data_IF_291905688408
#
_entry.id   IF_291905688408
#
_cell.length_a   1.000
_cell.length_b   1.000
_cell.length_c   1.000
_cell.angle_alpha   90.00
_cell.angle_beta   90.00
_cell.angle_gamma   90.00
#
_symmetry.space_group_name_H-M   'P 1'
#
loop_
_entity.id
_entity.type
_entity.pdbx_description
1 polymer ?
#
# COMPACT_ATOMS: atom_id res chain seq x y z
N UNK A 1 -36.29 12.22 -47.66
CA UNK A 1 -35.72 12.14 -46.30
C UNK A 1 -36.22 13.88 -45.27
N UNK A 2 -37.46 13.24 -44.32
CA UNK A 2 -37.79 13.95 -43.80
C UNK A 2 -36.51 14.32 -42.18
N UNK A 3 -36.04 15.68 -41.87
CA UNK A 3 -35.63 15.85 -40.72
C UNK A 3 -36.04 15.10 -39.25
N UNK A 4 -37.30 14.28 -39.86
CA UNK A 4 -37.88 13.65 -38.51
C UNK A 4 -36.99 11.37 -38.51
N UNK A 5 -36.32 11.86 -40.15
CA UNK A 5 -35.57 10.22 -40.40
C UNK A 5 -33.86 10.37 -39.39
N UNK A 6 -33.68 11.88 -39.65
CA UNK A 6 -32.23 11.89 -38.83
C UNK A 6 -32.20 11.91 -37.18
N UNK A 7 -33.06 12.21 -36.58
CA UNK A 7 -33.34 12.22 -35.51
C UNK A 7 -32.34 11.02 -34.86
N UNK A 8 -33.49 9.70 -35.00
CA UNK A 8 -32.45 8.56 -34.48
C UNK A 8 -30.96 8.52 -34.77
N UNK A 9 -30.88 9.09 -35.91
CA UNK A 9 -29.13 8.79 -36.02
C UNK A 9 -28.13 10.07 -35.67
N UNK A 10 -28.82 10.67 -34.88
CA UNK A 10 -28.31 11.95 -34.00
C UNK A 10 -28.89 11.51 -32.23
N UNK A 11 -29.41 11.16 -31.88
CA UNK A 11 -29.97 10.86 -30.50
C UNK A 11 -29.03 9.44 -30.09
N UNK A 12 -28.97 8.67 -31.09
CA UNK A 12 -28.00 7.29 -30.49
C UNK A 12 -26.58 7.53 -30.11
N UNK A 13 -25.86 8.14 -31.12
CA UNK A 13 -24.71 8.80 -30.64
C UNK A 13 -24.65 9.45 -29.27
N UNK A 14 -25.50 10.06 -29.45
CA UNK A 14 -25.44 11.22 -28.53
C UNK A 14 -25.77 10.80 -26.96
N UNK A 15 -26.41 9.85 -27.11
CA UNK A 15 -26.96 8.89 -25.22
C UNK A 15 -25.36 8.16 -25.46
N UNK A 16 -24.86 7.40 -26.16
CA UNK A 16 -23.91 6.54 -26.15
C UNK A 16 -22.78 7.82 -25.74
N UNK A 17 -22.26 8.61 -26.39
CA UNK A 17 -21.18 9.54 -25.57
C UNK A 17 -21.98 9.93 -24.32
N UNK A 18 -23.06 10.50 -24.26
CA UNK A 18 -23.47 11.01 -22.59
C UNK A 18 -23.22 9.85 -22.07
N UNK A 19 -23.49 8.66 -21.80
CA UNK A 19 -22.82 7.75 -20.71
C UNK A 19 -21.62 7.41 -20.66
N UNK A 20 -21.19 7.10 -21.84
CA UNK A 20 -19.64 6.60 -21.89
C UNK A 20 -18.47 7.67 -20.81
N UNK A 21 -19.55 9.36 -20.88
CA UNK A 21 -18.52 10.60 -20.06
C UNK A 21 -19.28 10.67 -18.45
N UNK A 22 -20.27 9.89 -18.45
CA UNK A 22 -20.93 10.12 -17.10
C UNK A 22 -20.37 8.49 -16.18
N UNK A 23 -19.93 7.56 -16.98
CA UNK A 23 -19.35 6.22 -16.93
C UNK A 23 -17.68 6.91 -16.11
N UNK A 24 -16.68 7.81 -17.40
CA UNK A 24 -15.60 8.00 -17.29
C UNK A 24 -15.68 9.25 -16.03
N UNK A 25 -16.64 9.87 -15.83
CA UNK A 25 -16.64 10.88 -14.33
C UNK A 25 -16.27 10.02 -13.07
N UNK A 26 -17.21 8.89 -13.22
CA UNK A 26 -17.45 8.43 -12.03
C UNK A 26 -16.56 7.57 -11.33
N UNK A 27 -15.94 6.60 -12.71
CA UNK A 27 -14.63 5.86 -12.98
C UNK A 27 -13.37 6.83 -12.14
N UNK A 28 -13.31 7.92 -12.83
CA UNK A 28 -12.06 8.91 -12.29
C UNK A 28 -12.63 9.49 -10.80
N UNK A 29 -13.46 9.35 -10.78
CA UNK A 29 -14.10 10.14 -8.87
C UNK A 29 -13.18 8.47 -7.86
N UNK A 30 -13.69 7.45 -8.38
CA UNK A 30 -13.31 6.14 -7.53
C UNK A 30 -11.98 5.87 -7.55
N UNK A 31 -11.71 5.41 -8.76
CA UNK A 31 -10.23 5.11 -9.06
C UNK A 31 -9.45 5.49 -9.28
N UNK A 32 -9.30 6.94 -9.82
CA UNK A 32 -7.72 7.28 -10.23
C UNK A 32 -6.88 7.94 -8.93
N UNK A 33 -7.45 8.19 -7.85
CA UNK A 33 -6.56 8.34 -6.87
C UNK A 33 -6.05 7.27 -5.50
N UNK A 34 -6.74 6.21 -5.86
CA UNK A 34 -5.93 5.25 -4.86
C UNK A 34 -4.20 5.57 -5.05
N UNK A 35 -4.12 5.27 -3.61
CA UNK A 35 -2.44 5.28 -3.38
C UNK A 35 -1.75 3.50 -3.89
N UNK A 36 -0.53 4.05 -3.72
CA UNK A 36 0.30 2.74 -3.82
C UNK A 36 1.27 2.02 -2.97
N UNK A 37 1.22 1.13 -2.46
CA UNK A 37 1.49 0.29 -1.66
C UNK A 37 2.87 -0.80 -2.18
N UNK A 38 4.30 -0.72 -2.67
CA UNK A 38 4.81 -1.65 -2.41
C UNK A 38 6.42 -1.71 -1.67
N UNK A 39 7.04 -3.28 -1.93
CA UNK A 39 8.09 -3.29 -0.78
C UNK A 39 9.20 -3.06 -2.00
N UNK A 40 10.19 -1.99 -1.33
CA UNK A 40 11.71 -2.21 -1.77
C UNK A 40 12.78 -2.14 -1.17
N UNK A 41 13.92 -2.18 -1.66
CA UNK A 41 15.27 -2.48 -0.88
C UNK A 41 15.80 -0.73 -0.84
N UNK A 42 16.36 -0.33 0.30
CA UNK A 42 16.88 0.94 0.19
C UNK A 42 17.94 0.78 1.14
N UNK A 43 19.07 1.60 1.00
CA UNK A 43 20.43 1.27 2.13
C UNK A 43 19.97 2.10 3.09
N UNK A 44 20.34 1.06 4.53
CA UNK A 44 20.30 2.08 5.29
C UNK A 44 20.59 3.56 5.84
N UNK A 45 22.13 3.41 4.87
CA UNK A 45 22.98 4.77 5.35
C UNK A 45 23.07 4.98 3.23
N UNK A 46 22.82 6.30 2.89
CA UNK A 46 23.34 6.57 1.52
C UNK A 46 24.55 6.07 1.40
N UNK A 47 24.91 5.32 0.06
CA UNK A 47 25.90 4.66 0.03
C UNK A 47 26.07 3.35 0.50
N UNK A 48 26.02 3.31 1.96
CA UNK A 48 26.18 1.71 2.57
C UNK A 48 25.58 0.05 1.55
N UNK A 49 25.91 -0.94 1.81
CA UNK A 49 26.43 -1.85 1.17
C UNK A 49 24.93 -2.55 2.10
N UNK A 50 24.61 -2.39 3.01
CA UNK A 50 23.52 -3.21 3.91
C UNK A 50 21.65 -2.45 3.34
N UNK A 51 21.10 -2.88 2.70
CA UNK A 51 20.02 -2.83 2.57
C UNK A 51 18.73 -2.90 3.35
N UNK A 52 17.93 -2.51 4.03
CA UNK A 52 16.60 -3.02 4.70
C UNK A 52 15.64 -2.95 3.53
N UNK A 53 14.77 -3.55 3.58
CA UNK A 53 13.59 -3.59 3.33
C UNK A 53 12.42 -2.13 3.75
N UNK A 54 11.40 -1.94 3.01
CA UNK A 54 10.62 -1.25 3.20
C UNK A 54 9.48 -0.82 2.56
N UNK A 55 8.33 -0.49 3.48
CA UNK A 55 7.28 -0.58 2.78
C UNK A 55 7.06 1.09 2.03
N UNK A 56 7.04 1.22 0.87
CA UNK A 56 6.84 2.72 0.40
C UNK A 56 5.53 2.52 0.42
N UNK A 57 4.96 4.24 0.36
CA UNK A 57 3.85 4.48 0.64
C UNK A 57 3.52 5.92 -0.31
N UNK A 58 2.76 5.53 -1.43
CA UNK A 58 2.91 7.21 -2.57
C UNK A 58 1.19 7.29 -2.67
N UNK A 59 0.80 8.60 -1.68
CA UNK A 59 -0.33 9.50 -2.46
C UNK A 59 -0.35 10.09 -3.46
N UNK A 60 -0.87 9.51 -4.49
CA UNK A 60 -0.93 10.10 -5.93
C UNK A 60 -2.14 11.09 -5.58
N UNK A 61 -3.23 11.48 -4.75
CA UNK A 61 -3.89 12.29 -4.72
C UNK A 61 -3.50 14.08 -3.86
N UNK A 62 -4.10 14.76 -4.28
CA UNK A 62 -3.46 15.99 -3.72
C UNK A 62 -4.06 16.26 -2.50
N UNK A 63 -4.70 15.71 -1.87
CA UNK A 63 -5.57 15.29 -0.28
C UNK A 63 -4.18 14.27 0.64
N UNK A 64 -4.92 15.07 1.75
CA UNK A 64 -3.86 14.05 2.73
C UNK A 64 -4.95 12.79 3.37
N UNK A 65 -4.02 11.59 3.19
CA UNK A 65 -4.85 10.16 3.95
C UNK A 65 -3.91 9.93 5.03
N UNK A 66 -4.95 9.29 5.22
CA UNK A 66 -4.65 8.57 6.90
C UNK A 66 -3.95 7.18 6.07
N UNK A 67 -2.94 6.40 6.69
CA UNK A 67 -2.77 5.14 6.43
C UNK A 67 -2.23 4.57 7.69
N UNK A 68 -2.98 3.36 7.99
CA UNK A 68 -2.98 2.42 9.16
C UNK A 68 -2.33 1.04 9.14
N UNK A 69 -2.38 0.50 10.16
CA UNK A 69 -1.70 -0.67 10.17
C UNK A 69 -1.81 -1.34 11.21
N UNK A 70 -1.97 -2.76 11.57
CA UNK A 70 -2.14 -3.61 12.55
C UNK A 70 -0.45 -3.69 13.27
N UNK A 71 -0.19 -3.44 15.00
CA UNK A 71 0.86 -3.34 15.20
C UNK A 71 1.09 -4.43 16.83
N UNK A 72 2.34 -5.66 16.89
CA UNK A 72 1.87 -6.28 17.41
C UNK A 72 3.21 -7.29 17.27
N UNK A 73 2.90 -8.21 18.31
CA UNK A 73 3.57 -9.62 17.98
C UNK A 73 2.93 -10.66 17.65
N UNK A 74 2.56 -10.80 16.39
CA UNK A 74 1.74 -11.32 15.39
C UNK A 74 2.88 -12.50 15.29
N UNK A 75 2.46 -13.99 14.83
CA UNK A 75 3.90 -14.66 13.91
C UNK A 75 3.13 -14.81 13.04
N UNK A 76 3.88 -14.85 11.38
CA UNK A 76 3.47 -14.73 10.05
C UNK A 76 3.21 -13.67 9.70
N UNK A 77 3.88 -12.14 10.56
CA UNK A 77 2.79 -11.23 9.94
C UNK A 77 3.63 -10.69 10.06
N UNK A 78 3.83 -8.76 8.54
CA UNK A 78 4.87 -8.07 8.58
C UNK A 78 4.76 -7.25 9.82
N UNK A 79 5.88 -7.12 10.04
CA UNK A 79 6.05 -5.67 10.97
C UNK A 79 6.34 -4.71 10.13
N UNK A 80 5.68 -3.50 10.90
CA UNK A 80 5.64 -2.07 10.32
C UNK A 80 6.09 -1.14 11.30
N UNK A 81 7.03 -0.70 11.09
CA UNK A 81 7.59 0.55 11.86
C UNK A 81 7.26 1.97 11.39
N UNK A 82 6.63 3.02 11.97
CA UNK A 82 6.37 4.42 11.75
C UNK A 82 7.77 4.83 11.13
N UNK A 83 8.94 5.36 11.91
CA UNK A 83 10.37 5.39 11.56
C UNK A 83 11.33 4.71 11.89
N UNK A 84 12.67 4.89 11.79
CA UNK A 84 13.76 4.40 12.15
C UNK A 84 14.03 4.35 13.71
N UNK A 85 13.52 5.08 14.76
CA UNK A 85 13.60 5.53 15.75
C UNK A 85 13.37 4.19 16.68
N UNK A 86 14.42 4.11 17.75
CA UNK A 86 14.10 2.91 18.36
C UNK A 86 12.97 3.05 19.03
N UNK A 87 12.78 3.90 19.65
CA UNK A 87 11.08 4.26 19.93
C UNK A 87 9.85 4.23 19.48
N UNK A 88 10.07 4.16 17.67
CA UNK A 88 9.18 3.87 17.14
C UNK A 88 9.00 2.10 16.60
N UNK A 89 10.33 1.81 16.55
CA UNK A 89 10.13 0.26 16.65
C UNK A 89 9.98 -0.34 17.80
N UNK A 90 9.84 0.18 18.81
CA UNK A 90 9.82 -0.57 20.25
C UNK A 90 7.90 -0.80 20.22
N UNK A 91 7.37 0.48 19.56
CA UNK A 91 5.96 1.10 19.71
C UNK A 91 5.03 -0.15 18.84
N UNK A 92 6.07 -0.70 17.77
CA UNK A 92 5.64 -1.28 16.85
C UNK A 92 5.78 -2.93 17.51
N UNK A 93 6.10 -2.98 18.74
CA UNK A 93 5.70 -4.47 18.95
C UNK A 93 4.45 -4.67 19.96
N UNK A 94 4.17 -3.23 20.02
CA UNK A 94 3.00 -3.11 21.50
C UNK A 94 1.89 -3.41 20.44
N UNK A 95 1.14 -4.27 20.94
CA UNK A 95 -0.69 -5.04 20.23
C UNK A 95 -1.15 -2.97 20.16
N UNK A 96 -1.65 -3.19 18.90
CA UNK A 96 -2.37 -2.47 18.33
C UNK A 96 -3.11 -1.44 17.25
N UNK A 97 -3.14 -0.40 17.08
CA UNK A 97 -2.98 0.18 15.48
C UNK A 97 -2.03 0.91 15.49
N UNK A 98 -1.18 1.67 14.78
CA UNK A 98 -0.27 2.42 14.14
C UNK A 98 -0.60 3.20 12.86
N UNK A 99 -1.12 4.53 13.15
CA UNK A 99 -1.56 5.44 11.85
C UNK A 99 -0.90 6.37 11.79
N UNK A 100 -0.54 6.71 10.56
CA UNK A 100 0.34 7.84 10.05
C UNK A 100 -0.71 8.91 9.30
N UNK A 101 -0.20 10.34 8.83
CA UNK A 101 -0.72 10.79 8.13
C UNK A 101 0.40 11.12 6.73
N UNK A 102 -0.31 10.97 5.62
CA UNK A 102 0.34 11.17 4.45
C UNK A 102 -0.16 12.37 3.48
N UNK A 103 0.35 13.55 2.97
CA UNK A 103 0.17 14.73 2.66
C UNK A 103 -0.19 14.65 0.68
N UNK A 104 -0.80 15.50 0.28
CA UNK A 104 -1.08 15.12 -1.08
C UNK A 104 0.18 15.44 -2.04
N UNK A 105 0.28 14.25 -2.72
CA UNK A 105 1.51 14.41 -3.50
C UNK A 105 2.94 13.84 -3.35
N UNK A 106 2.55 13.29 -1.77
CA UNK A 106 4.29 12.53 -0.91
C UNK A 106 4.25 11.43 -0.85
N UNK A 107 5.37 10.90 -0.59
CA UNK A 107 5.49 9.37 -0.93
C UNK A 107 6.19 9.25 0.30
N UNK A 108 6.42 8.47 1.57
CA UNK A 108 6.55 7.75 2.18
C UNK A 108 7.39 6.10 2.78
N UNK A 109 8.12 6.04 2.95
CA UNK A 109 8.85 4.60 3.18
C UNK A 109 9.30 4.71 5.07
N UNK A 110 8.16 2.94 5.04
CA UNK A 110 8.10 2.62 6.49
C UNK A 110 9.01 1.33 6.62
N UNK A 111 10.09 1.29 7.98
CA UNK A 111 10.74 -0.14 7.71
C UNK A 111 10.29 -1.11 8.19
N UNK A 112 10.10 -2.14 7.21
CA UNK A 112 9.47 -3.52 7.34
C UNK A 112 10.89 -4.71 8.55
N UNK A 113 9.98 -4.84 9.21
CA UNK A 113 10.79 -5.66 10.13
C UNK A 113 10.35 -7.18 10.28
N UNK A 114 11.30 -7.94 10.38
CA UNK A 114 10.98 -9.55 10.63
C UNK A 114 10.09 -10.13 11.50
N UNK A 115 9.10 -10.83 11.47
CA UNK A 115 8.37 -11.34 12.14
C UNK A 115 9.29 -12.39 13.67
N UNK A 116 8.46 -12.40 14.72
CA UNK A 116 9.35 -13.08 16.04
C UNK A 116 9.92 -14.84 15.30
N UNK A 117 8.91 -14.99 14.53
CA UNK A 117 8.84 -16.67 14.01
C UNK A 117 9.95 -16.83 12.71
N UNK A 118 10.62 -15.36 12.61
CA UNK A 118 11.61 -15.56 11.16
C UNK A 118 12.47 -16.82 10.86
N UNK A 119 13.03 -17.51 11.89
CA UNK A 119 14.04 -18.57 11.89
C UNK A 119 13.13 -19.72 11.42
N UNK A 120 11.92 -19.83 12.31
CA UNK A 120 11.32 -20.86 11.99
C UNK A 120 10.27 -20.91 10.92
N UNK A 121 10.35 -19.98 9.74
CA UNK A 121 9.42 -20.20 8.40
C UNK A 121 10.60 -20.68 7.50
N UNK A 122 9.31 -21.58 6.43
CA UNK A 122 10.37 -21.93 5.73
C UNK A 122 10.55 -20.39 4.18
N UNK A 123 11.25 -20.84 3.57
CA UNK A 123 11.43 -19.76 2.54
C UNK A 123 10.68 -19.70 1.55
N UNK A 124 9.93 -20.50 1.68
CA UNK A 124 8.14 -20.22 0.34
C UNK A 124 7.19 -19.81 1.38
N UNK A 125 7.54 -19.59 2.06
CA UNK A 125 6.09 -19.01 3.24
C UNK A 125 6.00 -17.51 3.64
N UNK A 126 4.50 -17.26 3.05
CA UNK A 126 4.58 -15.81 3.01
C UNK A 126 4.40 -14.87 4.37
N UNK A 127 4.43 -13.62 4.52
CA UNK A 127 4.02 -13.32 5.45
C UNK A 127 3.21 -11.83 4.89
N UNK A 128 2.46 -11.59 5.85
CA UNK A 128 1.67 -10.47 5.04
C UNK A 128 1.33 -9.43 6.08
N UNK A 129 0.87 -8.25 5.93
CA UNK A 129 -0.03 -7.27 6.95
C UNK A 129 -0.96 -6.79 5.68
N UNK A 130 -2.06 -6.24 6.36
CA UNK A 130 -3.49 -5.51 6.04
C UNK A 130 -2.97 -3.52 6.65
N UNK A 131 -2.71 -3.22 5.43
CA UNK A 131 -2.27 -1.99 5.86
C UNK A 131 -3.95 -0.85 5.43
N UNK A 132 -4.65 -0.37 6.24
CA UNK A 132 -5.83 0.36 6.04
C UNK A 132 -5.29 1.60 5.53
N UNK A 133 -6.45 2.29 4.78
CA UNK A 133 -6.03 3.88 3.88
C UNK A 133 -7.41 4.40 4.25
N UNK A 134 -7.47 6.20 4.47
CA UNK A 134 -8.64 6.51 4.13
C UNK A 134 -8.51 8.00 3.82
N UNK A 135 -8.95 8.66 3.01
CA UNK A 135 -8.71 10.24 3.20
C UNK A 135 -9.22 11.12 4.65
N UNK A 136 -8.14 12.27 4.75
CA UNK A 136 -8.30 12.46 6.14
C UNK A 136 -9.71 13.73 5.69
N UNK A 137 -10.10 14.45 5.03
CA UNK A 137 -11.56 14.57 4.88
C UNK A 137 -12.67 13.31 4.67
N UNK A 138 -13.75 13.44 5.81
CA UNK A 138 -14.91 12.80 5.57
C UNK A 138 -16.16 13.37 4.40
N UNK A 139 -15.60 12.49 3.12
CA UNK A 139 -16.25 12.48 2.49
C UNK A 139 -17.53 11.47 3.36
N UNK A 140 -19.14 11.82 3.12
CA UNK A 140 -19.98 11.12 3.86
C UNK A 140 -20.14 9.64 3.88
N UNK A 141 -19.75 8.89 2.91
CA UNK A 141 -19.76 7.84 2.24
C UNK A 141 -18.61 6.72 1.72
N UNK A 142 -17.20 7.17 2.31
CA UNK A 142 -16.13 6.52 1.74
C UNK A 142 -15.69 5.53 2.85
N UNK A 143 -15.83 4.38 2.82
CA UNK A 143 -15.67 3.07 3.73
C UNK A 143 -13.82 3.13 3.96
N UNK A 144 -13.45 2.83 5.12
CA UNK A 144 -12.04 2.35 5.27
C UNK A 144 -11.52 0.81 4.19
N UNK A 145 -10.80 1.62 3.43
CA UNK A 145 -10.07 0.79 2.39
C UNK A 145 -8.81 0.09 2.86
N UNK A 146 -8.35 -0.92 2.19
CA UNK A 146 -7.52 -1.91 2.87
C UNK A 146 -6.43 -2.40 1.24
N UNK A 147 -5.61 -2.56 1.46
CA UNK A 147 -4.55 -3.22 0.63
C UNK A 147 -3.77 -4.21 1.69
N UNK A 148 -3.48 -5.35 0.71
CA UNK A 148 -2.87 -6.87 1.31
C UNK A 148 -1.53 -6.54 1.04
N UNK A 149 -0.75 -6.49 1.87
CA UNK A 149 1.04 -6.61 1.42
C UNK A 149 1.30 -7.77 1.80
N UNK A 150 2.46 -8.66 1.22
CA UNK A 150 2.57 -10.35 1.04
C UNK A 150 3.85 -9.81 0.62
N UNK A 151 4.72 -10.85 0.87
CA UNK A 151 6.51 -11.11 0.44
C UNK A 151 6.92 -12.50 1.31
N UNK A 152 7.37 -13.58 0.31
CA UNK A 152 7.70 -14.65 1.08
C UNK A 152 9.36 -14.34 1.65
N UNK A 153 9.98 -15.53 2.77
CA UNK A 153 11.30 -15.05 3.21
C UNK A 153 12.16 -15.06 2.48
N UNK A 154 12.29 -15.92 0.87
CA UNK A 154 13.07 -15.61 -0.14
C UNK A 154 13.04 -14.88 -0.58
N UNK A 155 12.02 -14.23 -0.72
CA UNK A 155 11.91 -12.61 -1.76
C UNK A 155 12.33 -11.63 -0.72
N UNK A 156 11.88 -11.67 0.86
CA UNK A 156 12.90 -10.54 2.12
C UNK A 156 14.14 -11.18 1.88
N UNK A 157 14.81 -11.80 1.89
CA UNK A 157 16.43 -12.39 1.75
C UNK A 157 16.85 -11.83 0.40
N UNK A 158 16.42 -11.84 -0.61
CA UNK A 158 17.01 -11.32 -2.38
C UNK A 158 16.64 -9.70 -2.06
N UNK A 159 15.46 -8.98 -1.24
CA UNK A 159 16.34 -7.70 -1.25
C UNK A 159 16.95 -7.19 -0.24
N UNK A 160 17.30 -8.13 1.18
CA UNK A 160 18.18 -7.42 1.82
C UNK A 160 19.58 -7.47 1.87
N UNK A 161 20.04 -8.96 0.56
CA UNK A 161 20.66 -8.89 0.15
C UNK A 161 21.53 -10.07 1.34
N UNK A 162 20.34 -10.54 2.15
CA UNK A 162 20.86 -11.03 3.42
C UNK A 162 21.52 -12.73 2.92
N UNK A 163 22.41 -13.54 3.04
CA UNK A 163 22.68 -14.99 3.60
C UNK A 163 21.58 -15.77 4.25
N UNK A 164 20.94 -16.51 4.07
CA UNK A 164 19.99 -17.36 5.43
C UNK A 164 21.18 -18.52 6.02
N UNK A 165 21.64 -18.29 6.83
CA UNK A 165 22.31 -19.15 7.72
C UNK A 165 22.56 -20.22 8.14
N UNK A 166 20.90 -20.73 7.46
CA UNK A 166 20.49 -22.11 7.99
C UNK A 166 20.79 -22.79 6.93
N UNK A 167 22.04 -23.11 6.59
CA UNK A 167 22.39 -24.13 5.56
C UNK A 167 24.00 -23.93 6.27
N UNK A 168 24.09 -25.22 7.89
CA UNK A 168 24.75 -26.07 8.49
C UNK A 168 24.64 -26.04 9.99
N UNK A 169 24.17 -27.51 10.10
CA UNK A 169 24.31 -28.48 10.55
C UNK A 169 23.05 -29.96 10.64
#
# INVERSE_FOLDING_TARGET
MSAADFVPFFTIPGSVIGVVTGAFVIWERFFRYQPMAFIIAKPLIPGGAQKACYLRVINRSERPIFVSWPTGIEDNALRIAADHSSRAIVKSLLHGEKAVVLDGGEDATFPVLKPRNWEALEPDQTIETIVRWRFAQPMTWKRDRTFLIRISKRSYLLLTDEVDNDVDD
#
